data_IF_644076700660
#
_entry.id   IF_644076700660
#
_cell.length_a   1.000
_cell.length_b   1.000
_cell.length_c   1.000
_cell.angle_alpha   90.00
_cell.angle_beta   90.00
_cell.angle_gamma   90.00
#
_symmetry.space_group_name_H-M   'P 1'
#
loop_
_entity.id
_entity.type
_entity.pdbx_description
1 polymer ?
#
# COMPACT_ATOMS: atom_id res chain seq x y z
N UNK A 1 12.37 -17.35 10.42
CA UNK A 1 11.73 -17.18 9.59
C UNK A 1 10.44 -17.83 10.59
N UNK A 2 9.71 -16.73 10.65
CA UNK A 2 8.25 -16.70 11.19
C UNK A 2 7.24 -18.16 10.47
N UNK A 3 7.07 -19.03 11.60
CA UNK A 3 5.43 -19.83 10.54
C UNK A 3 4.68 -18.66 10.22
N UNK A 4 4.28 -19.66 8.95
CA UNK A 4 3.33 -18.12 7.79
C UNK A 4 2.18 -19.85 8.52
N UNK A 5 0.84 -19.50 8.03
CA UNK A 5 -0.71 -20.15 8.43
C UNK A 5 -1.07 -19.33 7.85
N UNK A 6 -2.78 -20.38 7.41
CA UNK A 6 -3.79 -20.26 6.46
C UNK A 6 -4.28 -18.69 6.44
N UNK A 7 -5.01 -18.18 5.54
CA UNK A 7 -5.88 -16.97 6.46
C UNK A 7 -6.55 -16.81 4.78
N UNK A 8 -8.05 -16.22 4.46
CA UNK A 8 -8.43 -15.31 4.08
C UNK A 8 -7.93 -13.95 3.42
N UNK A 9 -7.91 -13.58 2.25
CA UNK A 9 -7.67 -12.81 1.78
C UNK A 9 -9.16 -11.85 1.23
N UNK A 10 -9.13 -10.18 1.01
CA UNK A 10 -10.24 -9.69 0.66
C UNK A 10 -9.50 -8.62 -0.32
N UNK A 11 -10.18 -8.30 -1.37
CA UNK A 11 -9.84 -7.60 -2.43
C UNK A 11 -11.21 -6.89 -2.61
N UNK A 12 -11.53 -5.72 -1.97
CA UNK A 12 -12.58 -5.07 -2.12
C UNK A 12 -13.07 -3.99 -3.70
N UNK A 13 -12.16 -4.23 -4.14
CA UNK A 13 -12.57 -3.93 -5.80
C UNK A 13 -13.15 -4.18 -6.63
N UNK A 14 -13.08 -5.60 -6.22
CA UNK A 14 -13.70 -6.91 -6.78
C UNK A 14 -15.41 -6.87 -6.19
N UNK A 15 -15.44 -6.58 -4.79
CA UNK A 15 -16.74 -6.66 -3.99
C UNK A 15 -18.06 -6.07 -4.64
N UNK A 16 -18.85 -6.26 -5.13
CA UNK A 16 -20.19 -5.53 -5.59
C UNK A 16 -21.00 -5.54 -4.58
N UNK A 17 -21.10 -6.30 -3.26
CA UNK A 17 -21.75 -6.38 -2.07
C UNK A 17 -22.61 -7.39 -1.79
N UNK A 18 -22.75 -8.03 -2.89
CA UNK A 18 -23.86 -9.10 -2.81
C UNK A 18 -24.26 -9.74 -1.52
N UNK A 19 -23.70 -9.97 -0.72
CA UNK A 19 -23.48 -10.60 0.90
C UNK A 19 -23.53 -11.91 0.67
N UNK A 20 -22.95 -13.17 -0.46
CA UNK A 20 -22.86 -14.46 -0.79
C UNK A 20 -21.86 -15.25 -0.05
N UNK A 21 -20.76 -14.38 0.44
CA UNK A 21 -19.71 -14.61 1.44
C UNK A 21 -20.37 -14.77 2.89
N UNK A 22 -21.48 -14.02 3.29
CA UNK A 22 -22.12 -13.49 4.23
C UNK A 22 -22.84 -14.87 4.98
N UNK A 23 -23.74 -15.26 3.35
CA UNK A 23 -24.69 -16.16 3.70
C UNK A 23 -24.07 -17.76 3.89
N UNK A 24 -23.18 -17.87 2.56
CA UNK A 24 -22.47 -19.09 2.94
C UNK A 24 -21.93 -19.18 4.25
N UNK A 25 -21.02 -18.17 4.74
CA UNK A 25 -20.18 -18.05 6.16
C UNK A 25 -21.79 -18.71 7.25
N UNK A 26 -23.07 -18.21 7.19
CA UNK A 26 -23.47 -18.12 8.19
C UNK A 26 -24.46 -19.88 8.49
N UNK A 27 -24.06 -20.67 6.78
CA UNK A 27 -25.03 -21.71 7.02
C UNK A 27 -23.78 -22.53 7.33
N UNK A 28 -22.48 -22.66 6.93
CA UNK A 28 -21.14 -23.80 7.77
C UNK A 28 -21.23 -23.62 9.14
N UNK A 29 -22.62 -22.56 10.18
CA UNK A 29 -22.65 -22.77 11.32
C UNK A 29 -23.72 -23.15 11.77
N UNK A 30 -25.03 -23.07 11.11
CA UNK A 30 -26.20 -23.54 11.46
C UNK A 30 -27.18 -23.58 10.44
N UNK A 31 -28.33 -24.42 9.95
CA UNK A 31 -29.06 -24.69 9.25
C UNK A 31 -29.54 -23.42 8.28
N UNK A 32 -30.09 -22.45 9.28
CA UNK A 32 -30.78 -21.49 9.16
C UNK A 32 -30.42 -20.75 8.17
N UNK A 33 -28.86 -20.31 7.97
CA UNK A 33 -28.34 -19.34 7.33
C UNK A 33 -28.48 -17.80 7.73
N UNK A 34 -28.26 -17.97 8.54
CA UNK A 34 -28.76 -16.01 9.30
C UNK A 34 -28.06 -15.77 9.50
N UNK A 35 -27.69 -14.15 8.68
CA UNK A 35 -26.76 -13.43 8.49
C UNK A 35 -26.26 -13.10 9.65
N UNK A 36 -26.88 -13.03 10.78
CA UNK A 36 -26.76 -12.65 11.94
C UNK A 36 -24.84 -13.68 12.93
N UNK A 37 -25.46 -14.66 12.34
CA UNK A 37 -24.64 -16.11 12.53
C UNK A 37 -23.24 -15.74 11.57
N UNK A 38 -22.74 -14.77 10.58
CA UNK A 38 -21.58 -14.93 10.05
C UNK A 38 -20.54 -14.60 10.35
N UNK A 39 -19.37 -15.35 11.01
CA UNK A 39 -17.93 -14.58 11.06
C UNK A 39 -17.35 -13.41 10.55
N UNK A 40 -17.72 -13.19 9.44
CA UNK A 40 -17.22 -12.45 8.71
C UNK A 40 -18.43 -10.79 8.26
N UNK A 41 -18.13 -9.92 8.13
CA UNK A 41 -18.81 -8.61 8.16
C UNK A 41 -18.21 -7.50 7.42
N UNK A 42 -19.64 -7.54 6.31
CA UNK A 42 -18.77 -6.05 5.09
C UNK A 42 -18.54 -5.47 5.95
N UNK A 43 -17.69 -4.33 5.60
CA UNK A 43 -17.52 -3.09 5.97
C UNK A 43 -17.85 -1.68 4.85
N UNK A 44 -18.70 -0.76 4.92
CA UNK A 44 -19.17 -0.35 3.91
C UNK A 44 -19.49 1.38 4.92
N UNK A 45 -18.67 2.07 3.33
CA UNK A 45 -18.50 3.41 3.43
C UNK A 45 -19.83 3.88 2.19
N UNK A 46 -20.68 4.21 3.11
CA UNK A 46 -22.32 4.73 2.13
C UNK A 46 -22.56 3.46 1.68
N UNK A 47 -22.92 3.11 -0.21
CA UNK A 47 -23.20 1.98 -0.54
C UNK A 47 -21.90 0.97 -0.70
N UNK A 48 -20.62 1.61 -0.97
CA UNK A 48 -19.32 1.17 -1.46
C UNK A 48 -19.04 0.29 -0.09
N UNK A 49 -18.72 -1.12 -0.74
CA UNK A 49 -17.90 -2.01 0.06
C UNK A 49 -16.47 -1.55 0.12
N UNK A 50 -16.01 -1.00 1.58
CA UNK A 50 -14.15 -0.71 1.43
C UNK A 50 -13.52 -1.46 1.92
N UNK A 51 -13.93 -2.78 2.94
CA UNK A 51 -13.53 -3.63 3.57
C UNK A 51 -14.41 -4.78 4.05
N UNK A 52 -13.51 -6.03 4.62
CA UNK A 52 -14.02 -6.85 5.14
C UNK A 52 -13.51 -7.42 6.43
N UNK A 53 -14.41 -7.22 8.27
CA UNK A 53 -13.91 -7.54 8.90
C UNK A 53 -13.77 -9.34 9.03
N UNK A 54 -12.93 -9.83 9.33
CA UNK A 54 -12.85 -11.04 9.59
C UNK A 54 -11.59 -11.56 10.08
N UNK A 55 -11.36 -12.77 10.70
CA UNK A 55 -9.91 -13.61 11.26
C UNK A 55 -9.24 -13.55 10.81
N UNK A 56 -7.86 -12.94 10.97
CA UNK A 56 -6.30 -13.11 10.49
C UNK A 56 -5.69 -14.31 10.77
N UNK A 57 -5.72 -15.25 11.33
CA UNK A 57 -5.36 -16.21 12.15
C UNK A 57 -3.79 -15.52 12.60
N UNK A 58 -3.61 -14.92 13.32
CA UNK A 58 -2.47 -14.07 13.48
C UNK A 58 -1.15 -15.15 14.07
N UNK A 59 -0.12 -14.57 14.04
CA UNK A 59 0.94 -15.49 14.60
C UNK A 59 1.00 -15.77 15.58
N UNK A 60 0.90 -14.67 16.42
CA UNK A 60 0.55 -14.54 18.05
C UNK A 60 -1.02 -13.45 18.36
N UNK A 61 -1.72 -14.57 18.50
CA UNK A 61 -3.24 -14.12 18.59
C UNK A 61 -3.41 -13.83 19.77
N UNK A 62 -3.42 -12.48 19.88
CA UNK A 62 -3.94 -11.57 21.59
C UNK A 62 -5.46 -11.92 21.52
N UNK A 63 -6.26 -12.13 21.04
CA UNK A 63 -7.50 -12.93 21.40
C UNK A 63 -7.53 -14.53 22.56
N UNK A 64 -6.12 -15.00 22.12
CA UNK A 64 -5.90 -15.89 22.47
C UNK A 64 -4.97 -15.91 24.12
N UNK A 65 -3.77 -15.01 23.68
CA UNK A 65 -3.15 -14.52 24.96
C UNK A 65 -4.37 -13.76 25.73
N UNK A 66 -5.40 -12.86 25.95
CA UNK A 66 -6.19 -12.01 26.78
C UNK A 66 -7.52 -13.19 27.07
N UNK A 67 -7.81 -14.33 27.14
CA UNK A 67 -8.74 -15.15 27.23
C UNK A 67 -8.60 -15.51 28.73
N UNK A 68 -9.25 -15.01 29.97
CA UNK A 68 -9.80 -15.40 30.61
C UNK A 68 -10.02 -16.76 31.14
N UNK A 69 -10.34 -17.41 30.29
CA UNK A 69 -10.98 -19.30 30.30
C UNK A 69 -10.25 -19.84 29.70
N UNK A 70 -9.56 -19.67 29.06
CA UNK A 70 -8.62 -20.61 27.94
C UNK A 70 -9.47 -20.81 27.18
N UNK A 71 -10.82 -20.38 26.70
CA UNK A 71 -11.92 -20.91 25.81
C UNK A 71 -11.53 -20.65 23.83
N UNK A 72 -10.21 -19.60 23.87
CA UNK A 72 -9.99 -20.03 22.52
C UNK A 72 -7.89 -20.34 22.72
N UNK A 73 -8.00 -21.59 21.36
CA UNK A 73 -6.78 -21.76 21.17
C UNK A 73 -6.71 -21.91 20.37
N UNK A 74 -4.43 -21.81 19.90
CA UNK A 74 -4.29 -21.95 18.69
C UNK A 74 -3.41 -23.34 18.44
N UNK A 75 -4.22 -24.04 17.07
CA UNK A 75 -4.03 -25.30 16.93
C UNK A 75 -2.41 -25.14 16.48
N UNK A 76 -1.38 -25.83 16.90
CA UNK A 76 0.33 -25.70 16.38
C UNK A 76 0.85 -26.04 15.27
N UNK A 77 0.22 -27.26 14.51
CA UNK A 77 0.20 -27.87 13.34
C UNK A 77 -0.73 -26.89 12.33
N UNK A 78 -1.73 -26.56 12.25
CA UNK A 78 -2.76 -26.12 11.27
C UNK A 78 -2.36 -24.32 11.36
N UNK A 79 -2.40 -23.90 12.58
CA UNK A 79 -2.11 -22.50 12.84
C UNK A 79 -3.68 -21.90 12.84
N UNK A 80 -4.88 -22.40 12.77
CA UNK A 80 -5.81 -22.11 13.13
C UNK A 80 -6.30 -21.78 14.49
N UNK A 81 -6.91 -20.55 14.89
CA UNK A 81 -7.32 -20.36 16.08
C UNK A 81 -8.58 -20.58 16.66
N UNK A 82 -9.20 -21.52 17.23
CA UNK A 82 -10.77 -22.36 17.49
C UNK A 82 -11.00 -21.35 18.84
N UNK A 83 -12.08 -22.04 19.24
CA UNK A 83 -13.56 -21.30 20.26
C UNK A 83 -13.72 -22.94 20.51
N UNK A 84 -13.91 -23.13 21.99
CA UNK A 84 -14.40 -24.49 22.91
C UNK A 84 -15.66 -23.73 23.46
N UNK A 85 -15.94 -24.54 23.81
CA UNK A 85 -17.42 -24.92 24.93
C UNK A 85 -17.42 -23.91 26.30
N UNK A 86 -15.89 -23.95 26.46
CA UNK A 86 -15.77 -22.87 27.77
C UNK A 86 -16.23 -21.78 27.80
N UNK A 87 -16.01 -21.02 26.60
CA UNK A 87 -16.60 -19.57 26.80
C UNK A 87 -17.51 -18.94 27.28
N UNK A 88 -17.25 -17.90 28.37
CA UNK A 88 -18.18 -17.51 29.48
C UNK A 88 -18.93 -16.13 28.56
N UNK A 89 -18.25 -15.82 26.98
CA UNK A 89 -19.66 -14.35 26.44
C UNK A 89 -18.62 -13.44 27.09
N UNK A 90 -17.33 -13.11 27.97
CA UNK A 90 -17.07 -11.74 28.14
C UNK A 90 -16.41 -10.80 27.57
N UNK A 91 -16.60 -11.19 26.04
CA UNK A 91 -16.18 -10.21 24.94
C UNK A 91 -15.19 -9.60 24.95
N UNK A 92 -14.13 -9.89 26.08
CA UNK A 92 -12.81 -9.14 25.94
C UNK A 92 -11.66 -9.37 24.67
N UNK A 93 -11.91 -10.74 24.09
CA UNK A 93 -11.24 -11.11 22.76
C UNK A 93 -11.95 -10.19 21.32
N UNK A 94 -12.99 -9.82 21.57
CA UNK A 94 -13.49 -8.74 20.96
C UNK A 94 -13.08 -7.22 20.86
N UNK A 95 -12.43 -6.85 22.20
CA UNK A 95 -11.50 -6.09 21.92
C UNK A 95 -10.04 -5.38 22.00
N UNK A 96 -9.30 -7.53 22.54
CA UNK A 96 -8.05 -7.73 22.00
C UNK A 96 -7.97 -7.79 20.27
N UNK A 97 -8.61 -7.85 19.84
CA UNK A 97 -8.33 -8.35 18.36
C UNK A 97 -8.09 -7.18 17.55
N UNK A 98 -6.90 -6.88 16.81
CA UNK A 98 -6.87 -5.53 16.49
C UNK A 98 -7.48 -5.33 15.24
N UNK A 99 -8.03 -6.58 14.47
CA UNK A 99 -9.01 -6.79 12.61
C UNK A 99 -10.00 -7.30 13.37
N UNK A 100 -11.05 -6.91 14.33
CA UNK A 100 -12.32 -7.10 13.88
C UNK A 100 -13.00 -8.14 13.44
N UNK A 101 -11.54 -9.33 14.02
CA UNK A 101 -11.86 -10.64 13.11
C UNK A 101 -13.12 -11.66 14.68
N UNK A 102 -13.74 -10.68 15.49
CA UNK A 102 -14.47 -11.96 16.83
C UNK A 102 -16.25 -11.11 16.38
N UNK A 103 -17.23 -11.62 16.04
CA UNK A 103 -18.41 -11.67 16.00
C UNK A 103 -18.87 -12.09 17.47
N UNK A 104 -20.38 -11.68 17.33
CA UNK A 104 -20.67 -11.88 19.14
C UNK A 104 -22.19 -12.60 18.57
N UNK A 105 -22.94 -13.83 18.46
CA UNK A 105 -24.06 -14.36 18.71
C UNK A 105 -24.97 -13.54 19.82
N UNK A 106 -25.73 -13.00 18.89
CA UNK A 106 -26.98 -12.19 19.93
C UNK A 106 -28.00 -13.18 20.48
N UNK A 107 -27.99 -14.52 20.30
CA UNK A 107 -28.81 -15.26 21.06
C UNK A 107 -28.26 -15.63 22.10
N UNK A 108 -26.80 -16.07 22.08
CA UNK A 108 -26.33 -16.14 23.24
C UNK A 108 -25.27 -15.88 23.91
N UNK A 109 -24.89 -14.61 23.60
CA UNK A 109 -23.77 -13.71 24.18
C UNK A 109 -22.55 -14.09 23.49
N UNK A 110 -22.10 -15.12 23.43
CA UNK A 110 -20.85 -16.08 22.98
C UNK A 110 -20.50 -15.35 21.56
N UNK A 111 -19.06 -15.50 21.86
CA UNK A 111 -18.18 -14.81 20.62
C UNK A 111 -18.07 -16.11 19.84
N UNK A 112 -18.05 -15.91 18.01
CA UNK A 112 -17.63 -16.29 17.23
C UNK A 112 -16.31 -15.98 16.59
N UNK A 113 -16.39 -17.08 15.73
CA UNK A 113 -14.66 -16.90 15.17
C UNK A 113 -14.75 -18.05 13.63
N UNK A 114 -14.07 -16.89 12.59
CA UNK A 114 -13.90 -17.84 11.95
C UNK A 114 -12.84 -18.78 11.97
N UNK A 115 -13.04 -20.06 11.89
CA UNK A 115 -12.15 -21.27 11.73
C UNK A 115 -11.68 -22.07 10.10
N UNK A 116 -11.73 -21.40 9.31
CA UNK A 116 -11.84 -21.28 8.18
C UNK A 116 -12.45 -22.51 7.50
N UNK A 117 -13.48 -23.06 7.98
CA UNK A 117 -14.06 -24.22 7.95
C UNK A 117 -13.16 -25.30 7.88
N UNK A 118 -12.32 -25.66 8.44
CA UNK A 118 -10.96 -26.73 8.59
C UNK A 118 -10.46 -26.62 7.20
N UNK A 119 -10.12 -25.71 6.56
CA UNK A 119 -9.21 -25.41 5.80
C UNK A 119 -10.16 -25.46 3.89
N UNK A 120 -11.32 -25.72 4.09
CA UNK A 120 -12.25 -25.23 2.53
C UNK A 120 -13.09 -24.17 3.16
N UNK A 121 -12.75 -22.67 3.24
CA UNK A 121 -13.91 -21.49 3.77
C UNK A 121 -15.00 -21.43 2.25
N UNK A 122 -16.00 -22.09 2.63
CA UNK A 122 -17.16 -22.03 2.09
C UNK A 122 -17.81 -20.54 1.25
N UNK A 123 -16.90 -19.24 2.36
CA UNK A 123 -17.07 -17.83 1.87
C UNK A 123 -16.47 -17.56 0.34
N UNK A 124 -15.42 -18.44 0.11
CA UNK A 124 -14.52 -18.29 -0.90
C UNK A 124 -15.19 -18.75 -2.53
N UNK A 125 -15.16 -20.27 -1.89
CA UNK A 125 -16.49 -21.00 -3.02
C UNK A 125 -17.27 -20.23 -3.56
N UNK A 126 -18.26 -19.33 -2.60
CA UNK A 126 -20.00 -18.64 -2.68
C UNK A 126 -19.51 -17.52 -3.44
N UNK A 127 -18.15 -16.77 -3.43
CA UNK A 127 -17.78 -15.65 -4.11
C UNK A 127 -17.65 -15.42 -5.70
N UNK A 128 -18.75 -14.80 -5.93
CA UNK A 128 -18.76 -15.02 -7.85
C UNK A 128 -17.92 -14.06 -8.25
N UNK A 129 -17.32 -13.21 -7.41
CA UNK A 129 -16.74 -11.75 -8.49
C UNK A 129 -15.19 -12.29 -7.63
N UNK A 130 -14.60 -13.02 -7.16
CA UNK A 130 -13.25 -13.72 -6.31
C UNK A 130 -12.85 -12.63 -5.57
N UNK A 131 -13.50 -11.75 -4.89
CA UNK A 131 -13.13 -10.79 -4.09
C UNK A 131 -12.44 -11.44 -2.57
N UNK A 132 -13.14 -12.35 -2.12
CA UNK A 132 -12.38 -13.61 -1.00
C UNK A 132 -11.47 -14.52 -2.01
N UNK A 133 -10.48 -14.59 -1.20
CA UNK A 133 -9.16 -15.96 -1.80
C UNK A 133 -8.90 -16.67 -0.43
N UNK A 134 -8.52 -17.47 -0.43
CA UNK A 134 -7.94 -18.76 0.33
C UNK A 134 -6.66 -18.50 0.22
N UNK A 135 -5.54 -18.39 1.16
CA UNK A 135 -4.57 -18.50 1.14
C UNK A 135 -3.78 -19.13 1.72
N UNK A 136 -2.96 -20.32 1.78
CA UNK A 136 -2.84 -21.30 2.58
C UNK A 136 -1.18 -21.38 3.11
N UNK A 137 -0.58 -19.93 3.03
CA UNK A 137 0.77 -19.98 3.59
C UNK A 137 0.56 -18.34 3.70
N UNK A 138 0.79 -17.90 4.55
CA UNK A 138 0.44 -15.93 4.20
C UNK A 138 1.12 -15.24 6.04
N UNK A 139 2.29 -14.99 5.70
CA UNK A 139 3.24 -13.79 6.82
C UNK A 139 2.46 -12.56 7.14
N UNK A 140 2.45 -11.94 5.47
CA UNK A 140 1.68 -10.33 5.48
C UNK A 140 0.63 -10.48 6.09
N UNK A 141 -0.94 -11.48 6.06
CA UNK A 141 -2.03 -11.27 6.56
C UNK A 141 -1.80 -11.63 8.10
N UNK A 142 -0.95 -13.02 8.47
CA UNK A 142 -0.86 -13.46 9.89
C UNK A 142 -0.45 -12.17 10.92
N UNK A 143 0.44 -11.69 10.36
CA UNK A 143 1.52 -10.80 11.41
C UNK A 143 1.13 -8.80 10.88
N UNK A 144 0.56 -8.62 10.20
CA UNK A 144 -0.18 -7.44 9.87
C UNK A 144 -0.01 -6.55 11.29
N UNK A 145 -0.45 -6.78 12.27
CA UNK A 145 -0.30 -5.97 13.63
C UNK A 145 0.17 -6.58 14.04
N UNK A 146 0.75 -7.09 14.18
CA UNK A 146 2.31 -7.61 15.17
C UNK A 146 3.42 -6.79 14.95
N UNK A 147 3.59 -6.21 13.62
CA UNK A 147 5.02 -5.54 13.53
C UNK A 147 5.53 -4.86 13.86
N UNK A 148 6.97 -4.19 14.42
CA UNK A 148 6.96 -2.78 15.86
C UNK A 148 6.94 -2.09 14.87
N UNK A 149 6.02 -0.70 15.33
CA UNK A 149 5.71 0.14 14.42
C UNK A 149 7.15 1.25 14.93
N UNK A 150 7.60 1.66 14.08
CA UNK A 150 9.02 2.17 13.70
C UNK A 150 8.76 3.58 14.14
N UNK A 151 7.77 3.95 14.01
CA UNK A 151 7.09 5.42 13.70
C UNK A 151 6.41 6.25 14.68
N UNK A 152 7.59 6.87 15.67
CA UNK A 152 6.55 7.59 16.92
C UNK A 152 5.18 7.98 16.90
N UNK A 153 4.51 7.92 17.51
CA UNK A 153 3.33 9.20 17.84
C UNK A 153 3.12 10.16 17.48
N UNK A 154 1.95 11.12 16.74
CA UNK A 154 1.99 12.52 17.17
C UNK A 154 2.90 13.20 15.96
N UNK A 155 2.51 13.05 14.87
CA UNK A 155 3.97 13.36 13.60
C UNK A 155 3.01 14.26 13.11
N UNK A 156 4.04 14.97 12.41
CA UNK A 156 3.58 16.53 11.54
C UNK A 156 2.97 16.35 10.35
N UNK A 157 2.13 15.50 10.16
CA UNK A 157 1.06 15.47 8.82
C UNK A 157 -0.23 15.79 8.61
N UNK A 158 -0.46 16.11 7.16
CA UNK A 158 -2.16 16.60 7.12
C UNK A 158 -2.73 15.69 7.63
N UNK A 159 -4.59 15.82 7.32
CA UNK A 159 -5.22 14.88 7.34
C UNK A 159 -5.79 14.28 6.62
N UNK A 160 -5.59 12.75 6.64
CA UNK A 160 -4.95 11.74 5.59
C UNK A 160 -4.22 11.51 5.06
N UNK A 161 -3.41 12.12 5.63
CA UNK A 161 -1.74 11.87 4.57
C UNK A 161 -1.48 10.44 3.98
N UNK A 162 -1.98 10.43 2.89
CA UNK A 162 -0.85 9.27 2.20
C UNK A 162 0.74 8.43 2.62
N UNK A 163 1.61 9.42 2.51
CA UNK A 163 3.08 9.58 2.73
C UNK A 163 3.09 9.25 4.69
N UNK A 164 2.40 9.37 5.18
CA UNK A 164 2.55 9.07 6.73
C UNK A 164 1.93 7.41 6.52
N UNK A 165 1.22 6.84 5.86
CA UNK A 165 0.96 6.02 6.08
C UNK A 165 1.93 5.04 5.26
N UNK A 166 2.40 5.31 4.31
CA UNK A 166 3.63 4.68 3.24
C UNK A 166 4.85 4.51 3.95
N UNK A 167 4.96 5.59 4.73
CA UNK A 167 6.09 5.35 5.77
C UNK A 167 6.13 4.75 6.59
N UNK A 168 5.13 4.57 7.32
CA UNK A 168 4.54 3.51 9.23
C UNK A 168 4.77 2.15 8.43
N UNK A 169 4.07 1.71 7.30
CA UNK A 169 4.22 0.55 6.66
C UNK A 169 5.33 0.02 6.07
N UNK A 170 6.51 0.71 5.26
CA UNK A 170 7.25 0.65 4.67
C UNK A 170 8.69 0.49 5.98
N UNK A 171 8.57 1.33 6.53
CA UNK A 171 9.73 1.06 8.24
C UNK A 171 8.97 -0.46 8.46
N UNK A 172 8.02 -0.79 9.10
CA UNK A 172 7.14 -1.83 9.24
C UNK A 172 7.53 -3.02 9.31
N UNK A 173 7.81 -3.34 7.80
CA UNK A 173 7.79 -4.04 6.68
C UNK A 173 9.79 -4.43 6.54
N UNK A 174 10.23 -3.83 6.52
CA UNK A 174 11.36 -3.34 6.42
C UNK A 174 12.36 -4.08 7.64
N UNK A 175 11.61 -3.13 8.50
CA UNK A 175 12.60 -3.38 10.22
C UNK A 175 12.86 -2.15 10.39
N UNK A 176 13.77 -2.83 11.89
CA UNK A 176 14.74 -1.60 12.43
C UNK A 176 16.01 -1.80 11.71
N UNK A 177 17.10 -2.67 11.27
CA UNK A 177 18.14 -2.72 10.49
C UNK A 177 18.04 -2.11 9.56
N UNK A 178 17.61 -0.44 10.00
CA UNK A 178 17.90 0.43 8.47
C UNK A 178 18.19 1.63 8.83
N UNK A 179 19.05 2.44 7.75
CA UNK A 179 19.33 3.68 7.85
C UNK A 179 18.36 4.18 7.03
N UNK A 180 17.86 5.33 7.11
CA UNK A 180 16.94 6.29 6.38
C UNK A 180 17.57 7.61 5.30
N UNK A 181 17.49 7.70 4.64
CA UNK A 181 17.58 9.48 4.01
C UNK A 181 16.45 9.86 3.21
N UNK A 182 15.80 11.35 4.31
CA UNK A 182 14.47 11.79 3.99
C UNK A 182 14.77 13.35 3.47
N UNK A 183 14.57 13.73 2.08
CA UNK A 183 15.22 14.69 2.04
C UNK A 183 13.94 15.99 2.08
N UNK A 184 13.96 17.36 2.21
CA UNK A 184 12.92 18.18 1.98
C UNK A 184 11.62 17.93 1.65
N UNK A 185 10.42 18.27 1.89
CA UNK A 185 9.47 17.84 1.25
C UNK A 185 8.21 17.30 2.31
N UNK A 186 7.20 16.99 1.89
CA UNK A 186 6.70 16.10 2.80
C UNK A 186 6.73 14.86 3.60
N UNK A 187 7.97 14.35 3.26
CA UNK A 187 8.74 13.18 3.74
C UNK A 187 8.90 13.82 5.01
N UNK A 188 9.61 15.08 4.99
CA UNK A 188 10.15 15.85 6.08
C UNK A 188 9.46 16.04 7.27
N UNK A 189 8.43 16.49 7.00
CA UNK A 189 7.29 16.60 7.99
C UNK A 189 6.77 15.09 8.60
N UNK A 190 7.15 14.12 8.09
CA UNK A 190 6.41 12.56 8.77
C UNK A 190 7.47 12.46 9.11
N UNK A 191 8.40 12.09 8.88
CA UNK A 191 9.61 11.50 9.36
C UNK A 191 10.92 12.06 10.08
N UNK A 192 11.31 13.59 9.66
CA UNK A 192 12.14 14.08 10.17
C UNK A 192 12.03 15.08 11.68
N UNK A 193 10.55 15.66 11.29
CA UNK A 193 10.09 16.60 12.59
C UNK A 193 8.89 16.00 13.07
N UNK A 194 8.86 15.60 14.30
CA UNK A 194 8.30 14.80 15.14
C UNK A 194 7.73 16.45 15.81
N UNK A 195 6.42 15.96 17.17
CA UNK A 195 5.77 16.47 17.86
C UNK A 195 7.19 17.04 18.76
N UNK A 196 7.16 18.28 19.25
CA UNK A 196 8.38 19.07 20.13
C UNK A 196 9.68 18.99 19.43
N UNK A 197 9.93 19.13 18.16
CA UNK A 197 11.43 18.46 17.33
C UNK A 197 12.02 17.50 17.58
N UNK A 198 11.21 16.53 18.20
CA UNK A 198 11.90 15.08 18.36
C UNK A 198 11.61 14.50 16.82
N UNK A 199 12.88 13.71 16.50
CA UNK A 199 12.43 12.90 15.52
C UNK A 199 11.49 11.75 15.24
N UNK A 200 10.85 11.84 14.88
CA UNK A 200 9.41 10.96 14.40
C UNK A 200 10.05 9.48 14.36
N UNK A 201 11.03 9.34 13.58
CA UNK A 201 11.44 7.64 13.56
C UNK A 201 12.43 7.13 14.39
N UNK A 202 12.11 5.98 15.02
CA UNK A 202 12.88 5.04 15.30
C UNK A 202 13.93 4.24 14.95
N UNK A 203 14.50 4.92 13.95
CA UNK A 203 15.76 4.31 13.26
C UNK A 203 16.50 5.18 12.97
N UNK A 204 17.91 5.45 13.10
CA UNK A 204 18.40 6.27 12.37
C UNK A 204 18.23 7.22 10.68
N UNK A 205 18.07 8.40 11.07
CA UNK A 205 17.98 8.86 10.07
C UNK A 205 18.83 10.15 9.14
N UNK A 206 18.99 10.36 8.17
CA UNK A 206 19.27 11.38 7.51
C UNK A 206 18.43 12.47 6.87
N UNK A 207 18.96 13.78 6.81
CA UNK A 207 18.47 14.76 5.86
C UNK A 207 19.62 15.47 4.80
N UNK A 208 19.19 15.00 3.65
CA UNK A 208 20.18 15.21 2.75
C UNK A 208 19.53 16.71 2.26
N UNK A 209 20.36 17.67 1.34
CA UNK A 209 20.08 17.95 0.32
C UNK A 209 18.82 17.51 -0.66
N UNK A 210 17.91 18.32 -1.52
CA UNK A 210 16.93 17.82 -2.11
C UNK A 210 17.19 16.40 -3.81
N UNK A 211 19.04 17.27 -3.79
CA UNK A 211 19.77 16.57 -4.61
C UNK A 211 20.22 15.80 -4.57
N UNK A 212 20.64 15.69 -3.67
CA UNK A 212 21.60 14.63 -3.37
C UNK A 212 21.24 13.28 -2.05
N UNK A 213 20.08 12.84 -2.47
CA UNK A 213 19.53 11.88 -1.34
C UNK A 213 20.34 10.43 -1.48
N UNK A 214 20.28 9.81 -3.08
CA UNK A 214 20.69 8.52 -3.34
C UNK A 214 22.35 8.69 -3.22
N UNK A 215 23.49 9.79 -3.57
CA UNK A 215 24.49 9.73 -3.42
C UNK A 215 24.75 9.77 -2.21
N UNK A 216 24.14 10.50 -1.31
CA UNK A 216 24.35 10.14 -0.01
C UNK A 216 24.57 8.92 1.10
N UNK A 217 23.12 8.23 0.59
CA UNK A 217 23.06 6.81 1.05
C UNK A 217 23.72 5.87 0.78
N UNK A 218 24.70 6.21 -0.92
CA UNK A 218 25.57 5.03 -1.19
C UNK A 218 26.75 5.76 -0.31
N UNK A 219 27.04 6.53 0.24
CA UNK A 219 28.00 7.03 0.96
C UNK A 219 28.05 6.19 2.29
N UNK A 220 27.18 6.01 2.75
CA UNK A 220 26.70 5.84 4.00
C UNK A 220 26.99 4.17 4.19
N UNK A 221 26.13 3.56 3.01
CA UNK A 221 26.35 2.21 2.48
C UNK A 221 28.09 1.37 2.60
N UNK A 222 28.59 2.42 2.09
CA UNK A 222 30.25 1.96 2.40
C UNK A 222 30.67 2.29 3.31
N UNK A 223 30.45 3.14 4.21
CA UNK A 223 31.24 3.01 5.43
C UNK A 223 30.64 1.70 6.33
N UNK A 224 28.87 1.27 5.95
CA UNK A 224 28.75 0.15 7.09
C UNK A 224 29.38 -1.26 6.02
N UNK A 225 30.05 -1.13 5.05
CA UNK A 225 30.01 -2.19 4.28
C UNK A 225 31.21 -2.22 4.96
N UNK A 226 32.22 -1.42 4.77
CA UNK A 226 33.73 -1.15 5.35
C UNK A 226 33.94 -1.68 7.21
N UNK A 227 32.94 -1.82 8.24
CA UNK A 227 32.83 -2.13 9.34
C UNK A 227 32.19 -3.00 9.47
N UNK A 228 31.89 -4.33 8.82
CA UNK A 228 31.24 -5.29 8.63
C UNK A 228 29.76 -5.64 8.98
N UNK A 229 29.51 -4.35 8.58
CA UNK A 229 27.35 -4.18 9.53
C UNK A 229 26.97 -4.69 8.10
N UNK A 230 25.94 -5.21 7.81
CA UNK A 230 24.81 -4.98 6.69
C UNK A 230 23.38 -4.16 7.59
N UNK A 231 23.54 -3.20 6.84
CA UNK A 231 22.49 -2.14 7.16
C UNK A 231 21.50 -2.16 6.27
N UNK A 232 20.02 -2.04 6.04
CA UNK A 232 19.69 -1.45 4.70
C UNK A 232 19.34 -0.12 4.95
N UNK A 233 19.42 0.47 3.45
CA UNK A 233 19.54 1.91 2.79
C UNK A 233 18.52 1.89 2.55
N UNK A 234 17.91 2.99 3.12
CA UNK A 234 16.31 3.71 2.14
C UNK A 234 16.07 5.07 2.23
N UNK A 235 15.49 5.51 0.90
CA UNK A 235 15.14 6.71 0.71
C UNK A 235 14.00 7.11 0.99
N UNK A 236 13.52 7.53 1.33
CA UNK A 236 11.98 8.35 1.31
C UNK A 236 11.64 9.75 -0.11
N UNK A 237 11.67 10.23 -0.91
CA UNK A 237 12.33 11.03 -1.41
C UNK A 237 10.68 11.57 -2.09
N UNK A 238 9.98 12.69 -1.82
CA UNK A 238 9.03 13.30 -3.14
C UNK A 238 9.17 12.95 -4.45
N UNK A 239 7.88 13.04 -5.64
CA UNK A 239 8.33 12.81 -6.67
C UNK A 239 9.11 14.10 -7.64
N UNK A 240 9.06 15.79 -7.27
CA UNK A 240 9.82 16.38 -7.15
C UNK A 240 11.60 16.43 -7.14
N UNK A 241 11.67 15.65 -5.78
CA UNK A 241 13.16 16.33 -5.75
C UNK A 241 13.84 14.43 -6.52
N UNK A 242 12.56 13.58 -7.12
CA UNK A 242 13.20 12.41 -7.57
C UNK A 242 13.55 12.39 -9.34
N UNK A 243 12.04 13.33 -9.60
CA UNK A 243 11.82 13.50 -11.34
C UNK A 243 13.03 14.54 -12.02
N UNK A 244 13.36 15.77 -10.69
CA UNK A 244 13.64 16.87 -10.85
C UNK A 244 15.15 17.33 -10.64
N UNK A 245 14.90 18.07 -9.38
CA UNK A 245 16.54 18.21 -9.44
C UNK A 245 16.99 17.14 -8.17
N UNK A 246 16.91 16.05 -8.14
CA UNK A 246 17.91 14.64 -7.46
C UNK A 246 18.20 13.82 -8.61
N UNK A 247 17.37 13.15 -9.70
CA UNK A 247 17.20 12.70 -10.98
C UNK A 247 19.19 12.29 -11.50
N UNK A 248 19.98 13.33 -11.35
CA UNK A 248 21.26 13.00 -11.60
C UNK A 248 21.83 11.93 -10.65
N UNK A 249 21.49 12.54 -9.23
CA UNK A 249 22.18 11.37 -8.05
C UNK A 249 21.41 10.45 -7.84
N UNK A 250 19.94 9.67 -8.41
CA UNK A 250 19.47 8.94 -8.77
C UNK A 250 20.25 8.24 -9.60
N UNK A 251 20.22 8.93 -10.89
CA UNK A 251 20.74 8.24 -12.27
C UNK A 251 22.22 7.73 -12.02
N UNK A 252 22.66 8.27 -11.48
CA UNK A 252 24.12 7.74 -10.83
C UNK A 252 24.54 6.75 -10.21
N UNK A 253 23.28 6.60 -9.09
CA UNK A 253 23.62 5.72 -8.18
C UNK A 253 22.83 4.46 -8.52
N UNK A 254 22.28 4.50 -9.39
CA UNK A 254 21.27 3.30 -10.02
C UNK A 254 22.54 2.73 -11.51
N UNK A 255 23.47 3.26 -11.97
CA UNK A 255 24.40 3.21 -12.88
C UNK A 255 25.63 2.26 -12.18
N UNK A 256 25.98 2.63 -11.20
CA UNK A 256 26.59 2.16 -9.80
C UNK A 256 26.66 0.80 -9.37
N UNK A 257 25.24 0.50 -9.23
CA UNK A 257 24.61 -0.67 -8.60
C UNK A 257 24.65 -0.26 -7.19
N UNK A 258 24.51 0.95 -6.91
CA UNK A 258 24.27 1.37 -5.07
C UNK A 258 23.19 0.49 -4.65
N UNK A 259 23.39 -0.35 -2.88
CA UNK A 259 22.65 -1.13 -2.32
C UNK A 259 21.82 -0.48 -1.70
N UNK A 260 20.55 -0.16 -2.40
CA UNK A 260 19.47 0.53 -1.30
C UNK A 260 18.25 0.27 -2.20
N UNK A 261 16.77 0.85 -1.15
CA UNK A 261 16.04 0.66 -1.61
C UNK A 261 15.25 2.41 -1.99
N UNK A 262 15.14 2.44 -2.80
CA UNK A 262 14.77 4.26 -3.11
C UNK A 262 13.17 3.93 -3.07
N UNK A 263 12.31 4.35 -2.43
CA UNK A 263 10.91 4.75 -2.39
C UNK A 263 10.81 6.31 -2.99
N UNK A 264 10.02 6.56 -4.10
CA UNK A 264 9.44 7.72 -4.76
C UNK A 264 8.22 7.89 -4.63
N UNK A 265 8.10 8.68 -3.49
CA UNK A 265 6.31 9.33 -3.50
C UNK A 265 5.90 10.30 -4.35
N UNK A 266 4.88 9.80 -5.21
CA UNK A 266 4.92 10.64 -6.00
C UNK A 266 3.27 11.44 -5.75
N UNK A 267 2.71 12.43 -5.73
CA UNK A 267 2.05 13.17 -5.43
C UNK A 267 1.83 13.87 -6.33
N UNK A 268 2.35 14.22 -7.44
CA UNK A 268 1.99 14.77 -8.79
C UNK A 268 2.66 16.27 -8.36
N UNK A 269 3.43 16.57 -7.87
CA UNK A 269 4.06 18.34 -7.45
C UNK A 269 5.11 18.56 -6.39
N UNK A 270 5.24 19.71 -6.00
CA UNK A 270 5.63 19.93 -5.03
C UNK A 270 4.47 20.67 -3.90
N UNK A 271 4.43 19.45 -3.14
CA UNK A 271 2.88 19.53 -2.53
C UNK A 271 3.40 20.71 -1.27
N UNK A 272 4.50 20.42 -0.35
CA UNK A 272 4.48 20.96 0.96
C UNK A 272 4.92 22.21 0.62
N UNK A 273 5.79 23.25 -0.66
CA UNK A 273 5.79 24.10 -0.56
C UNK A 273 4.79 24.99 -1.58
N UNK A 274 3.65 24.35 -1.91
CA UNK A 274 2.84 25.44 -2.20
C UNK A 274 1.60 24.84 -3.89
N UNK A 275 2.12 23.50 -4.18
CA UNK A 275 1.62 22.83 -4.91
C UNK A 275 2.39 23.22 -6.61
N UNK A 276 3.48 23.17 -6.46
CA UNK A 276 4.03 23.49 -7.79
C UNK A 276 3.96 22.31 -8.55
N UNK A 277 4.26 22.61 -9.58
CA UNK A 277 4.60 21.15 -10.83
C UNK A 277 6.09 20.90 -10.80
N UNK A 278 5.55 19.30 -10.79
CA UNK A 278 6.77 18.74 -10.63
C UNK A 278 6.76 18.22 -12.10
N UNK A 279 7.90 17.31 -12.71
CA UNK A 279 8.54 16.31 -13.37
C UNK A 279 7.35 15.18 -14.09
N UNK A 280 6.59 14.51 -12.63
CA UNK A 280 5.02 13.69 -12.99
C UNK A 280 4.68 13.93 -12.65
N UNK A 281 4.15 15.56 -12.42
CA UNK A 281 2.95 16.25 -13.05
C UNK A 281 2.27 15.85 -14.07
N UNK A 282 0.85 15.51 -14.22
CA UNK A 282 0.12 15.05 -15.77
C UNK A 282 0.20 16.17 -16.41
N UNK A 283 -0.40 15.62 -17.50
CA UNK A 283 -1.15 16.55 -18.27
C UNK A 283 -2.24 16.86 -17.96
N UNK A 284 -2.97 18.31 -18.32
CA UNK A 284 -3.72 18.94 -17.49
C UNK A 284 -3.68 19.22 -16.57
N UNK A 285 -3.07 18.62 -15.13
CA UNK A 285 -3.05 18.79 -14.29
C UNK A 285 -3.12 20.57 -13.65
N UNK A 286 -3.93 20.85 -12.87
CA UNK A 286 -3.84 22.17 -12.16
C UNK A 286 -2.88 22.06 -11.34
N UNK A 287 -2.07 23.08 -10.93
CA UNK A 287 -0.73 23.81 -9.66
C UNK A 287 -0.93 25.18 -9.74
N UNK A 288 -0.35 25.29 -9.04
CA UNK A 288 0.05 26.87 -8.41
C UNK A 288 1.14 27.63 -9.67
N UNK A 289 1.66 26.42 -10.03
CA UNK A 289 3.11 26.65 -11.66
C UNK A 289 2.35 26.82 -12.88
N UNK A 290 1.08 26.00 -13.44
CA UNK A 290 0.00 25.77 -14.20
C UNK A 290 -0.89 25.92 -13.78
N UNK A 291 -1.31 26.88 -14.00
CA UNK A 291 -2.77 27.23 -13.26
C UNK A 291 -3.90 27.05 -14.85
N UNK A 292 -5.41 27.06 -14.39
CA UNK A 292 -6.38 27.51 -15.08
C UNK A 292 -6.86 28.57 -15.33
N UNK A 293 -6.89 28.97 -16.55
CA UNK A 293 -7.81 30.12 -16.69
C UNK A 293 -7.86 30.17 -17.97
N UNK A 294 -8.33 31.54 -18.56
CA UNK A 294 -8.66 32.05 -20.46
C UNK A 294 -7.69 31.72 -21.00
N UNK A 295 -6.27 31.86 -20.60
CA UNK A 295 -5.05 31.43 -21.53
C UNK A 295 -4.45 30.15 -21.08
N UNK A 296 -4.39 29.57 -20.04
CA UNK A 296 -4.17 28.08 -19.37
C UNK A 296 -5.01 27.36 -19.13
N UNK A 297 -5.09 25.83 -19.90
CA UNK A 297 -5.87 24.71 -19.38
C UNK A 297 -4.80 23.65 -18.47
N UNK A 298 -3.97 24.11 -17.73
CA UNK A 298 -3.11 23.29 -16.26
C UNK A 298 -2.06 23.16 -17.11
N UNK A 299 -1.43 21.68 -16.99
CA UNK A 299 0.13 21.09 -17.39
C UNK A 299 0.10 20.56 -18.92
N UNK A 300 0.72 21.09 -19.80
CA UNK A 300 0.63 21.49 -21.40
C UNK A 300 1.77 19.72 -22.30
N UNK A 301 2.42 19.70 -20.88
CA UNK A 301 3.31 18.44 -21.15
C UNK A 301 3.18 17.11 -20.23
N UNK A 302 3.31 16.01 -20.89
CA UNK A 302 3.44 14.72 -20.33
C UNK A 302 4.04 14.68 -19.17
N UNK A 303 4.10 13.64 -17.49
CA UNK A 303 4.65 13.40 -16.80
C UNK A 303 5.76 12.60 -17.32
N UNK A 304 7.06 12.82 -16.59
CA UNK A 304 8.22 11.83 -16.98
C UNK A 304 7.33 10.33 -16.30
N UNK A 305 7.71 9.47 -17.48
CA UNK A 305 7.65 8.04 -16.39
C UNK A 305 8.58 7.28 -15.54
N UNK A 306 9.17 7.72 -15.05
CA UNK A 306 10.00 7.41 -13.87
C UNK A 306 10.41 6.02 -13.63
N UNK A 307 9.22 5.03 -13.43
CA UNK A 307 9.28 3.69 -13.33
C UNK A 307 9.93 3.02 -14.50
N UNK A 308 9.71 3.06 -15.85
CA UNK A 308 10.13 2.64 -16.98
C UNK A 308 11.82 3.56 -16.93
N UNK A 309 12.35 4.57 -17.04
CA UNK A 309 13.29 5.42 -16.88
C UNK A 309 14.11 4.56 -15.89
N UNK A 310 13.58 3.76 -14.60
CA UNK A 310 14.67 3.29 -13.64
C UNK A 310 14.66 1.84 -14.39
N UNK A 311 13.58 1.56 -15.12
CA UNK A 311 13.99 0.30 -15.84
C UNK A 311 15.27 0.34 -16.83
N UNK A 312 15.26 1.23 -17.31
CA UNK A 312 17.00 0.97 -18.39
C UNK A 312 17.70 1.93 -17.59
N UNK A 313 17.71 1.71 -16.28
CA UNK A 313 19.25 1.98 -15.15
C UNK A 313 19.79 0.91 -14.84
N UNK A 314 19.17 -0.33 -15.41
CA UNK A 314 19.08 -1.19 -14.50
C UNK A 314 19.65 -1.66 -12.97
N UNK A 315 18.00 -1.16 -12.81
CA UNK A 315 17.75 -1.49 -11.11
C UNK A 315 17.85 -3.18 -11.34
N UNK A 316 18.24 -3.75 -10.32
CA UNK A 316 17.51 -5.08 -9.49
C UNK A 316 16.01 -5.41 -9.78
N UNK A 317 15.20 -4.00 -9.15
CA UNK A 317 14.04 -4.32 -8.92
C UNK A 317 13.26 -3.42 -9.05
N UNK A 318 12.39 -3.07 -9.77
CA UNK A 318 11.76 -1.66 -10.01
C UNK A 318 10.20 -1.68 -10.13
N UNK A 319 9.23 -1.33 -9.04
CA UNK A 319 7.55 -1.24 -8.67
C UNK A 319 7.10 -0.29 -8.94
N UNK A 320 5.61 -0.24 -9.33
CA UNK A 320 4.85 0.85 -9.25
C UNK A 320 4.04 0.26 -8.39
N UNK A 321 3.28 1.10 -6.80
CA UNK A 321 2.40 0.43 -6.03
C UNK A 321 1.75 1.85 -5.42
N UNK A 322 0.76 1.65 -4.58
CA UNK A 322 -0.57 2.47 -4.16
C UNK A 322 -0.58 1.62 -2.49
N UNK A 323 -0.79 2.46 -1.79
CA UNK A 323 -1.27 2.24 -0.23
C UNK A 323 -2.96 1.94 -0.36
N UNK A 324 -3.55 1.71 -0.98
CA UNK A 324 -4.72 1.23 -1.30
C UNK A 324 -4.64 -0.28 -1.90
N UNK A 325 -3.62 -0.39 -1.88
CA UNK A 325 -3.32 -2.27 -2.44
C UNK A 325 -2.24 -3.05 -1.19
N UNK A 326 -2.43 -2.68 0.18
CA UNK A 326 -1.29 -2.75 1.14
C UNK A 326 -0.33 -4.16 1.02
N UNK A 327 -1.28 -5.47 0.67
CA UNK A 327 -0.55 -6.56 0.57
C UNK A 327 0.47 -6.72 -0.79
N UNK A 328 0.09 -6.00 -2.43
CA UNK A 328 0.91 -5.49 -2.80
C UNK A 328 1.88 -4.93 -2.90
N UNK A 329 1.99 -4.00 -1.91
CA UNK A 329 2.56 -2.69 -1.18
C UNK A 329 3.92 -3.70 -0.48
N UNK A 330 2.81 -4.34 0.49
CA UNK A 330 4.16 -5.02 1.08
C UNK A 330 5.09 -6.45 0.63
N UNK A 331 4.38 -7.32 -0.75
CA UNK A 331 5.04 -8.05 -1.01
C UNK A 331 6.40 -7.01 -1.93
N UNK A 332 5.76 -6.19 -2.59
CA UNK A 332 6.73 -5.06 -3.21
C UNK A 332 7.85 -4.86 -2.45
N UNK A 333 7.94 -4.56 -1.62
CA UNK A 333 8.94 -3.98 -0.46
C UNK A 333 9.38 -5.11 0.52
N UNK A 334 9.09 -6.32 0.10
CA UNK A 334 9.53 -7.69 0.48
C UNK A 334 10.88 -7.72 -0.56
N UNK A 335 10.52 -8.03 -1.73
CA UNK A 335 11.19 -7.99 -3.33
C UNK A 335 12.27 -7.43 -3.35
N UNK A 336 12.08 -5.59 -3.20
CA UNK A 336 12.83 -4.47 -2.41
C UNK A 336 13.84 -4.80 -1.97
N UNK A 337 13.30 -5.43 -0.56
CA UNK A 337 14.47 -5.66 0.30
C UNK A 337 15.81 -7.00 0.04
N UNK A 338 15.28 -7.84 -0.78
CA UNK A 338 16.11 -8.68 -1.23
C UNK A 338 16.62 -8.48 -2.19
N UNK A 339 16.23 -7.55 -3.65
CA UNK A 339 16.90 -6.92 -4.53
C UNK A 339 17.99 -6.07 -3.54
N UNK A 340 17.73 -5.41 -3.05
CA UNK A 340 18.62 -4.32 -2.53
C UNK A 340 19.97 -4.45 -1.80
N UNK A 341 19.84 -6.08 -1.91
CA UNK A 341 21.18 -6.69 -1.06
C UNK A 341 22.45 -7.26 -2.57
N UNK A 342 21.62 -6.72 -3.80
CA UNK A 342 22.48 -6.76 -4.75
C UNK A 342 23.10 -5.57 -5.55
N UNK A 343 21.50 -4.77 -5.75
CA UNK A 343 21.97 -3.26 -6.52
C UNK A 343 20.56 -2.51 -6.14
N UNK A 344 20.33 -1.32 -6.60
CA UNK A 344 19.83 -0.79 -6.41
C UNK A 344 17.81 -1.47 -6.37
N UNK A 345 17.20 -1.17 -5.62
CA UNK A 345 15.52 -1.62 -5.85
C UNK A 345 14.61 0.19 -5.80
N UNK A 346 13.83 -0.32 -6.47
CA UNK A 346 12.62 1.47 -6.80
C UNK A 346 11.78 1.13 -6.91
N UNK A 347 11.05 1.44 -6.11
CA UNK A 347 9.73 1.60 -5.75
C UNK A 347 8.82 3.08 -6.35
N UNK A 348 8.15 2.93 -7.04
CA UNK A 348 7.18 4.19 -7.75
C UNK A 348 5.95 4.17 -6.88
N UNK A 349 5.45 5.16 -5.86
CA UNK A 349 4.65 4.77 -4.59
C UNK A 349 3.60 6.05 -5.26
N UNK A 350 2.52 5.71 -6.05
CA UNK A 350 1.37 6.46 -5.90
C UNK A 350 0.35 7.03 -5.21
N UNK A 351 0.58 8.42 -4.34
CA UNK A 351 0.18 9.06 -3.18
C UNK A 351 -0.96 10.37 -3.68
N UNK A 352 -1.93 10.21 -3.61
CA UNK A 352 -2.71 10.69 -3.53
C UNK A 352 -2.73 11.61 -2.86
N UNK A 353 -3.04 13.03 -2.59
CA UNK A 353 -2.60 14.26 -1.83
C UNK A 353 -3.86 15.11 -1.66
N UNK A 354 -4.95 14.47 -0.30
CA UNK A 354 -6.35 15.71 -0.26
C UNK A 354 -6.08 17.06 -0.18
N UNK A 355 -5.43 17.39 0.39
CA UNK A 355 -5.10 19.23 0.43
C UNK A 355 -4.36 19.51 -1.09
N UNK A 356 -3.61 19.22 -1.68
CA UNK A 356 -3.15 19.73 -2.84
C UNK A 356 -4.43 19.46 -3.68
N UNK A 357 -4.50 18.20 -4.19
CA UNK A 357 -5.78 17.78 -5.20
C UNK A 357 -7.24 18.02 -4.98
N UNK A 358 -7.49 18.30 -3.52
CA UNK A 358 -8.65 19.24 -3.40
C UNK A 358 -9.85 17.91 -3.60
N UNK A 359 -9.77 16.97 -2.41
CA UNK A 359 -10.81 15.91 -2.33
C UNK A 359 -10.61 15.88 -0.91
N UNK A 360 -12.13 14.90 -0.64
CA UNK A 360 -11.70 14.76 1.13
C UNK A 360 -11.21 14.09 1.33
N UNK A 361 -10.60 13.85 2.45
CA UNK A 361 -9.37 13.06 2.99
C UNK A 361 -9.93 11.54 3.28
N UNK A 362 -11.53 11.31 3.64
CA UNK A 362 -12.00 9.96 3.96
C UNK A 362 -11.95 9.43 2.45
N UNK A 363 -11.48 10.25 1.53
CA UNK A 363 -12.19 9.44 -0.12
C UNK A 363 -10.39 8.75 -0.19
N UNK A 364 -9.56 9.06 0.57
CA UNK A 364 -8.50 8.64 -0.01
C UNK A 364 -8.03 7.31 -0.39
N UNK A 365 -8.47 6.20 0.06
CA UNK A 365 -8.24 5.29 -0.62
C UNK A 365 -9.02 4.55 -2.03
N UNK A 366 -9.97 5.50 -1.97
CA UNK A 366 -11.51 5.12 -3.12
C UNK A 366 -10.61 5.95 -4.21
N UNK A 367 -10.08 7.59 -4.30
CA UNK A 367 -8.83 7.96 -5.21
C UNK A 367 -7.95 7.07 -5.78
N UNK A 368 -7.10 6.19 -4.75
CA UNK A 368 -6.31 5.68 -5.22
C UNK A 368 -6.77 4.36 -5.91
N UNK A 369 -7.68 3.33 -5.16
CA UNK A 369 -8.43 2.40 -6.32
C UNK A 369 -9.02 2.79 -7.66
N UNK A 370 -9.32 3.70 -7.87
CA UNK A 370 -10.11 4.82 -8.82
C UNK A 370 -8.80 4.65 -9.99
N UNK A 371 -7.60 5.31 -8.95
CA UNK A 371 -6.65 5.29 -10.22
C UNK A 371 -6.00 4.09 -11.01
N UNK A 372 -5.82 3.12 -9.82
CA UNK A 372 -5.61 1.55 -10.35
C UNK A 372 -6.41 1.55 -11.38
N UNK A 373 -7.67 1.30 -10.83
CA UNK A 373 -8.70 0.06 -11.74
C UNK A 373 -8.87 1.13 -13.46
N UNK A 374 -9.02 2.74 -13.15
CA UNK A 374 -8.68 3.22 -14.60
C UNK A 374 -7.36 3.09 -15.48
N UNK A 375 -6.54 2.49 -14.72
CA UNK A 375 -5.23 2.10 -15.64
C UNK A 375 -4.76 3.49 -15.81
N UNK A 376 -4.88 4.57 -15.10
CA UNK A 376 -3.97 5.63 -15.00
C UNK A 376 -2.71 5.56 -14.15
N UNK A 377 -2.58 4.64 -13.23
CA UNK A 377 -1.55 4.15 -12.19
C UNK A 377 -1.63 2.58 -12.19
N UNK A 378 -0.98 1.79 -13.14
CA UNK A 378 -0.94 0.70 -13.40
C UNK A 378 -0.05 -0.54 -12.11
N UNK A 379 -0.45 -1.23 -11.63
CA UNK A 379 0.59 -1.72 -10.97
C UNK A 379 0.95 -3.01 -11.04
N UNK A 380 2.39 -3.06 -11.28
CA UNK A 380 3.23 -3.78 -12.03
C UNK A 380 4.56 -3.99 -10.99
N UNK A 381 5.37 -4.92 -11.01
CA UNK A 381 7.05 -5.23 -11.28
C UNK A 381 8.16 -5.15 -12.17
N UNK A 382 9.03 -5.25 -12.13
CA UNK A 382 10.09 -5.79 -13.09
C UNK A 382 11.14 -6.36 -12.10
N UNK A 383 12.41 -7.27 -12.71
CA UNK A 383 13.02 -7.66 -11.90
C UNK A 383 14.60 -7.92 -13.05
N UNK A 384 15.59 -7.53 -12.95
CA UNK A 384 16.78 -7.72 -13.87
C UNK A 384 16.48 -9.40 -13.83
N UNK A 385 16.66 -10.17 -12.87
CA UNK A 385 16.43 -11.80 -13.31
C UNK A 385 15.74 -12.43 -13.89
N UNK A 386 14.56 -11.78 -14.11
CA UNK A 386 13.63 -12.34 -15.31
C UNK A 386 13.55 -11.25 -16.38
N UNK A 387 13.76 -10.16 -16.63
CA UNK A 387 14.03 -8.74 -17.62
C UNK A 387 12.23 -8.40 -18.27
N UNK A 388 11.75 -9.09 -17.63
CA UNK A 388 10.39 -8.77 -18.02
C UNK A 388 9.40 -7.99 -16.65
N UNK A 389 8.42 -7.35 -17.50
CA UNK A 389 7.15 -6.68 -16.37
C UNK A 389 6.27 -8.03 -16.22
N UNK A 390 6.02 -7.87 -15.17
CA UNK A 390 4.40 -8.93 -14.13
C UNK A 390 3.78 -7.37 -13.93
N UNK A 391 2.43 -7.59 -14.38
CA UNK A 391 1.57 -7.25 -13.70
C UNK A 391 0.62 -7.81 -12.37
N UNK A 392 0.34 -6.86 -11.43
CA UNK A 392 0.24 -7.31 -10.16
C UNK A 392 -1.17 -7.29 -9.73
N UNK A 393 -1.82 -6.35 -10.40
CA UNK A 393 -3.78 -5.53 -10.67
C UNK A 393 -4.14 -6.06 -12.41
N UNK A 394 -4.83 -6.68 -12.44
CA UNK A 394 -5.13 -6.35 -14.06
C UNK A 394 -5.37 -5.00 -14.10
N UNK A 395 -4.96 -5.19 -15.36
CA UNK A 395 -5.57 -3.90 -17.06
C UNK A 395 -6.21 -4.02 -17.64
N UNK A 396 -7.27 -5.24 -17.90
CA UNK A 396 -7.88 -5.47 -18.67
C UNK A 396 -9.62 -5.15 -18.26
N UNK A 397 -10.30 -4.45 -18.82
CA UNK A 397 -11.73 -3.81 -18.67
C UNK A 397 -11.33 -2.78 -17.49
N UNK A 398 -10.93 -1.46 -18.11
CA UNK A 398 -10.70 -0.35 -16.75
C UNK A 398 -12.00 0.85 -16.83
N UNK A 399 -12.04 0.83 -15.60
CA UNK A 399 -12.97 2.11 -15.60
C UNK A 399 -12.58 3.31 -15.91
N UNK A 400 -13.41 3.89 -16.55
CA UNK A 400 -13.81 5.78 -17.49
C UNK A 400 -12.09 6.41 -16.61
N UNK A 401 -11.20 6.96 -17.63
CA UNK A 401 -9.99 8.20 -16.53
C UNK A 401 -11.49 9.12 -16.10
N UNK A 402 -12.49 9.54 -16.55
CA UNK A 402 -13.07 10.52 -15.93
C UNK A 402 -14.01 9.87 -14.46
N UNK A 403 -14.14 8.83 -14.46
CA UNK A 403 -14.20 8.17 -12.79
C UNK A 403 -13.28 8.53 -11.48
N UNK A 404 -12.15 8.44 -12.13
CA UNK A 404 -11.04 9.51 -11.18
C UNK A 404 -10.21 10.90 -11.26
N UNK A 405 -10.52 10.79 -12.37
CA UNK A 405 -10.12 12.50 -12.10
C UNK A 405 -11.14 13.44 -11.93
N UNK A 406 -12.58 13.51 -12.73
CA UNK A 406 -13.27 14.57 -12.29
C UNK A 406 -13.64 15.03 -11.14
N UNK A 407 -13.89 14.04 -9.91
CA UNK A 407 -14.18 13.96 -8.85
C UNK A 407 -13.14 15.04 -8.13
N UNK A 408 -12.01 14.72 -8.44
CA UNK A 408 -10.84 16.06 -8.10
C UNK A 408 -10.62 16.81 -8.36
N UNK A 409 -10.38 17.93 -7.29
CA UNK A 409 -10.71 19.63 -7.85
C UNK A 409 -9.08 19.84 -8.67
N UNK A 410 -8.45 18.87 -8.49
CA UNK A 410 -7.34 19.16 -9.41
C UNK A 410 -7.50 19.05 -10.66
N UNK A 411 -8.51 18.11 -11.32
CA UNK A 411 -8.98 17.89 -12.54
C UNK A 411 -10.16 18.34 -13.59
N UNK A 412 -11.33 18.91 -12.43
CA UNK A 412 -12.42 18.64 -12.64
C UNK A 412 -12.64 19.87 -13.73
N UNK A 413 -11.58 20.62 -14.40
CA UNK A 413 -11.87 21.90 -15.48
C UNK A 413 -11.41 20.98 -16.68
N UNK A 414 -10.55 19.69 -16.75
CA UNK A 414 -10.65 19.21 -18.25
C UNK A 414 -12.10 18.99 -18.93
N UNK A 415 -11.74 19.36 -20.10
CA UNK A 415 -12.53 19.20 -21.38
C UNK A 415 -11.98 17.96 -21.74
N UNK A 416 -13.18 17.45 -23.04
CA UNK A 416 -13.47 16.07 -23.36
C UNK A 416 -12.20 16.09 -24.64
N UNK A 417 -11.61 16.76 -25.40
CA UNK A 417 -10.28 17.13 -26.00
C UNK A 417 -8.91 16.94 -24.83
N UNK A 418 -8.44 17.30 -23.68
CA UNK A 418 -7.89 16.55 -22.63
C UNK A 418 -8.31 15.46 -22.07
N UNK A 419 -9.18 15.03 -21.95
CA UNK A 419 -9.73 13.80 -21.63
C UNK A 419 -9.70 12.67 -22.30
N UNK A 420 -9.59 12.69 -23.89
CA UNK A 420 -8.95 12.17 -24.86
C UNK A 420 -7.64 11.99 -25.68
N UNK A 421 -7.49 12.97 -24.88
CA UNK A 421 -5.55 12.98 -25.20
C UNK A 421 -4.84 12.14 -23.49
N UNK A 422 -5.72 12.19 -22.51
CA UNK A 422 -4.95 11.71 -21.30
C UNK A 422 -5.30 9.91 -21.24
N UNK A 423 -6.60 9.67 -21.79
CA UNK A 423 -6.92 8.54 -22.26
C UNK A 423 -5.82 7.65 -23.62
N UNK A 424 -5.23 8.21 -24.65
CA UNK A 424 -4.55 8.03 -25.27
C UNK A 424 -2.60 7.53 -24.88
N UNK A 425 -2.66 8.49 -23.27
CA UNK A 425 -1.14 8.49 -22.73
C UNK A 425 -1.41 7.51 -22.18
N UNK A 426 -2.64 6.61 -21.53
CA UNK A 426 -2.65 6.01 -20.49
C UNK A 426 -2.83 4.45 -21.46
N UNK A 427 -3.35 4.42 -22.73
CA UNK A 427 -3.40 3.33 -23.06
C UNK A 427 -1.70 3.34 -23.97
N UNK A 428 -1.23 4.29 -24.78
CA UNK A 428 0.14 3.89 -24.92
C UNK A 428 0.98 3.27 -23.92
N UNK A 429 1.38 3.63 -22.68
CA UNK A 429 1.66 3.11 -21.46
C UNK A 429 1.62 1.84 -20.96
N UNK A 430 0.58 1.78 -21.01
CA UNK A 430 -0.05 -0.15 -20.62
C UNK A 430 0.29 -1.09 -22.16
N UNK A 431 -0.07 -0.41 -23.49
CA UNK A 431 0.64 -1.44 -24.60
C UNK A 431 2.60 -1.47 -24.65
N UNK A 432 3.48 -0.35 -23.90
CA UNK A 432 4.38 -0.11 -23.70
C UNK A 432 4.43 -1.73 -22.52
N UNK A 433 3.93 -1.29 -21.33
CA UNK A 433 4.14 -2.57 -20.61
C UNK A 433 4.18 -3.90 -20.90
N UNK A 434 2.94 -4.06 -21.91
CA UNK A 434 2.46 -5.33 -22.04
C UNK A 434 3.32 -5.53 -23.18
N UNK A 435 3.92 -5.52 -24.26
CA UNK A 435 5.39 -5.73 -24.50
C UNK A 435 6.25 -6.21 -23.90
N UNK A 436 6.71 -5.47 -23.09
CA UNK A 436 7.93 -5.71 -22.40
C UNK A 436 7.34 -7.12 -21.76
N UNK A 437 6.41 -6.99 -21.09
CA UNK A 437 5.73 -8.37 -20.35
C UNK A 437 5.86 -10.19 -21.07
N UNK A 438 5.74 -9.79 -21.96
CA UNK A 438 5.46 -10.85 -23.39
C UNK A 438 6.98 -11.68 -23.80
N UNK A 439 8.27 -10.36 -23.43
CA UNK A 439 9.77 -11.07 -23.66
C UNK A 439 9.91 -11.91 -22.65
#
# INVERSE_FOLDING_TARGET
MGTSYPTLAFQADKCDGCNDCITACAGCADSDKDPLRSRIQLIKTGETVTGLALCRQCAEPECVANCPVGALSKDPDTGIVSKDDTCIGCKICTLSCPHAGMTVNEMDGKVMKCELCQGEPECVSACPHGALTFLKNSDIYNRMGELEDLVAPGISACLGCNTELLFRHSLRRVGSNTVLAIPPGCTAGVGAVGVNGVTATKVPSFHPLLTNTASMLAGIKRYYDRIGRDITMMAFAGDGGTADVGFQSLSGAAERGEKMIYICIDNEGYMNTGVQRSGTTPYGAWTSTTPVGSALKGKTRDAKYLPMIMVMHNCEYVATASTSFMEDLYAKLDKAAEAAKKGMAYIHVFSPCPTGWRFPPDQLVEVGRRAVRSNMVPLWEYSDDTKSVAFTHPVDDPIPVEDFLLPIGKYKHLDEEQLQYIREIRDRRIEILKNISQT
#
